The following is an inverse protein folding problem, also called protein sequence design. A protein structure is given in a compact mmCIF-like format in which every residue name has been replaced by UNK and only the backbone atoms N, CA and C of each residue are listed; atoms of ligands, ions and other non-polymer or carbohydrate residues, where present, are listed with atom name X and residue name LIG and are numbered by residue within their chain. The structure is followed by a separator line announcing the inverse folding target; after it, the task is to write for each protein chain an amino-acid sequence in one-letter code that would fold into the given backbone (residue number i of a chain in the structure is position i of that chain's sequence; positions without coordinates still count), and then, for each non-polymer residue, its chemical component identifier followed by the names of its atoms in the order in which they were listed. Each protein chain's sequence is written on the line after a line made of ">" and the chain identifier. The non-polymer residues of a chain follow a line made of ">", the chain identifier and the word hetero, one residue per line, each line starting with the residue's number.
data_IF_973489911319
#
_entry.id   IF_973489911319
#
_cell.length_a   1.000
_cell.length_b   1.000
_cell.length_c   1.000
_cell.angle_alpha   90.00
_cell.angle_beta   90.00
_cell.angle_gamma   90.00
#
_symmetry.space_group_name_H-M   'P 1'
#
loop_
_entity.id
_entity.type
_entity.pdbx_description
1 polymer ?
#
# COMPACT_ATOMS: atom_id res chain seq x y z
N UNK A 1 10.63 -2.33 -50.06
CA UNK A 1 9.99 -1.93 -48.84
C UNK A 1 11.21 -1.37 -48.88
N UNK A 2 10.72 0.51 -48.76
CA UNK A 2 11.54 1.24 -48.15
C UNK A 2 11.73 0.89 -46.38
N UNK A 3 13.08 1.05 -46.36
CA UNK A 3 13.63 0.44 -45.15
C UNK A 3 13.53 1.82 -43.86
N UNK A 4 12.38 1.99 -43.52
CA UNK A 4 11.67 2.91 -42.60
C UNK A 4 13.55 3.00 -41.72
N UNK A 5 13.36 4.73 -41.92
CA UNK A 5 14.29 5.01 -40.67
C UNK A 5 13.57 5.11 -39.80
N UNK A 6 14.22 4.49 -38.07
CA UNK A 6 13.32 5.16 -36.72
C UNK A 6 14.57 5.51 -36.21
N UNK A 7 14.11 6.39 -34.99
CA UNK A 7 14.88 6.78 -33.50
C UNK A 7 13.71 5.92 -32.47
N UNK A 8 14.01 4.91 -31.63
CA UNK A 8 13.26 4.15 -31.02
C UNK A 8 14.28 4.75 -28.99
N UNK A 9 13.45 5.02 -28.57
CA UNK A 9 13.57 5.75 -27.35
C UNK A 9 12.80 4.91 -25.92
N UNK A 10 13.24 5.38 -24.44
CA UNK A 10 12.22 4.51 -23.36
C UNK A 10 12.74 6.66 -22.95
N UNK A 11 11.13 7.08 -22.61
CA UNK A 11 10.83 8.14 -21.90
C UNK A 11 10.88 7.60 -20.37
N UNK A 12 10.90 8.74 -19.71
CA UNK A 12 10.36 8.31 -18.05
C UNK A 12 9.80 9.42 -17.84
N UNK A 13 8.81 9.30 -16.73
CA UNK A 13 8.35 10.11 -15.92
C UNK A 13 7.95 9.45 -14.53
N UNK A 14 8.69 11.03 -13.87
CA UNK A 14 8.44 11.21 -12.34
C UNK A 14 7.80 12.20 -11.67
N UNK A 15 7.00 11.73 -10.79
CA UNK A 15 6.45 12.38 -9.45
C UNK A 15 6.56 12.35 -7.90
N UNK A 16 6.40 13.28 -7.68
CA UNK A 16 6.55 13.39 -6.09
C UNK A 16 4.97 13.79 -5.63
N UNK A 17 4.55 13.03 -4.91
CA UNK A 17 3.20 12.70 -4.12
C UNK A 17 3.18 12.63 -2.90
N UNK A 18 2.63 13.66 -1.63
CA UNK A 18 2.38 13.50 -0.65
C UNK A 18 1.13 12.58 -0.54
N UNK A 19 1.29 11.29 0.75
CA UNK A 19 -0.09 10.53 0.87
C UNK A 19 -0.99 11.45 1.37
N UNK A 20 -2.21 11.34 0.98
CA UNK A 20 -3.26 11.99 1.31
C UNK A 20 -4.00 10.73 1.53
N UNK A 21 -4.23 9.25 2.25
CA UNK A 21 -4.54 8.75 2.73
C UNK A 21 -3.93 7.69 3.32
N UNK A 22 -4.33 7.22 4.67
CA UNK A 22 -3.91 5.99 5.62
C UNK A 22 -5.28 5.08 5.78
N UNK A 23 -4.19 3.90 6.12
CA UNK A 23 -5.00 2.90 5.72
C UNK A 23 -4.09 2.03 6.69
N UNK A 24 -5.24 1.53 7.95
CA UNK A 24 -4.45 0.61 9.11
C UNK A 24 -5.48 -0.88 8.60
N UNK A 25 -4.83 -1.45 8.69
CA UNK A 25 -4.96 -2.90 9.01
C UNK A 25 -4.74 -3.61 10.36
N UNK A 26 -6.25 -3.38 11.03
CA UNK A 26 -6.38 -4.42 12.56
C UNK A 26 -6.19 -5.85 12.45
N UNK A 27 -5.47 -6.68 13.14
CA UNK A 27 -5.96 -7.87 12.99
C UNK A 27 -5.83 -8.35 14.96
N UNK A 28 -7.28 -8.74 15.18
CA UNK A 28 -7.17 -9.03 16.21
C UNK A 28 -7.61 -10.83 16.50
N UNK A 29 -6.58 -11.10 17.54
CA UNK A 29 -7.02 -12.64 17.55
C UNK A 29 -7.48 -12.80 18.98
N UNK A 30 -7.94 -13.93 19.43
CA UNK A 30 -8.69 -14.42 20.81
C UNK A 30 -8.88 -16.39 20.65
N UNK A 31 -8.27 -16.68 21.59
CA UNK A 31 -7.81 -17.90 21.67
C UNK A 31 -8.89 -18.62 22.79
N UNK A 32 -9.64 -19.44 22.78
CA UNK A 32 -10.24 -20.28 23.93
C UNK A 32 -10.34 -21.73 23.54
N UNK A 33 -10.89 -22.55 24.60
CA UNK A 33 -10.75 -24.37 24.81
C UNK A 33 -12.09 -24.59 23.99
N UNK A 34 -12.99 -23.59 23.69
CA UNK A 34 -14.52 -23.58 22.95
C UNK A 34 -13.61 -22.82 21.74
N UNK A 35 -14.76 -23.86 20.75
CA UNK A 35 -14.83 -22.74 19.25
C UNK A 35 -15.31 -21.85 18.93
N UNK A 36 -16.77 -21.79 19.86
CA UNK A 36 -17.82 -20.67 19.59
C UNK A 36 -17.57 -19.96 20.38
N UNK A 37 -16.72 -19.73 21.90
CA UNK A 37 -15.96 -18.99 22.91
C UNK A 37 -14.77 -18.40 22.20
N UNK A 38 -14.49 -18.28 21.36
CA UNK A 38 -13.07 -18.22 20.58
C UNK A 38 -13.53 -17.01 19.84
N UNK A 39 -14.49 -17.58 18.71
CA UNK A 39 -15.06 -16.89 18.00
C UNK A 39 -16.28 -15.61 18.46
N UNK A 40 -16.47 -15.88 19.63
CA UNK A 40 -17.70 -14.27 20.33
C UNK A 40 -17.02 -13.41 20.77
N UNK A 41 -15.53 -13.92 21.09
CA UNK A 41 -14.49 -12.84 22.05
C UNK A 41 -13.74 -12.33 21.17
N UNK A 42 -13.88 -12.53 19.66
CA UNK A 42 -13.04 -11.90 18.78
C UNK A 42 -14.77 -10.88 18.14
N UNK A 43 -15.41 -11.49 17.94
CA UNK A 43 -16.35 -10.52 17.26
C UNK A 43 -16.59 -9.38 18.03
N UNK A 44 -16.51 -9.78 19.14
CA UNK A 44 -16.91 -8.64 20.48
C UNK A 44 -15.80 -7.33 20.72
N UNK A 45 -14.40 -8.08 20.63
CA UNK A 45 -13.77 -7.30 20.06
C UNK A 45 -13.53 -6.44 19.05
N UNK A 46 -13.98 -6.94 17.91
CA UNK A 46 -14.39 -6.28 16.64
C UNK A 46 -15.38 -5.50 16.58
N UNK A 47 -16.43 -5.43 17.43
CA UNK A 47 -17.33 -4.11 17.95
C UNK A 47 -16.66 -3.47 18.52
N UNK A 48 -15.93 -3.84 19.69
CA UNK A 48 -15.37 -2.53 20.02
C UNK A 48 -14.99 -1.58 19.37
N UNK A 49 -13.60 -2.11 18.55
CA UNK A 49 -12.73 -1.71 17.27
C UNK A 49 -13.31 -1.15 16.36
N UNK A 50 -14.56 -1.47 16.26
CA UNK A 50 -14.96 -1.00 15.09
C UNK A 50 -15.91 0.83 15.61
N UNK A 51 -16.14 0.86 16.73
CA UNK A 51 -17.16 1.98 17.80
C UNK A 51 -16.13 2.82 18.04
N UNK A 52 -14.86 2.32 18.74
CA UNK A 52 -13.40 2.81 18.39
C UNK A 52 -13.32 3.83 17.63
N UNK A 53 -13.26 3.66 16.49
CA UNK A 53 -12.98 3.83 15.04
C UNK A 53 -14.00 5.09 14.57
N UNK A 54 -15.04 4.42 14.60
CA UNK A 54 -16.18 5.74 14.48
C UNK A 54 -16.25 6.91 15.17
N UNK A 55 -15.95 6.64 16.78
CA UNK A 55 -16.21 7.38 17.76
C UNK A 55 -14.60 8.70 17.26
N UNK A 56 -14.03 8.06 17.06
CA UNK A 56 -12.76 8.89 16.57
C UNK A 56 -12.63 9.64 15.38
N UNK A 57 -13.89 9.30 14.39
CA UNK A 57 -14.03 10.11 13.73
C UNK A 57 -13.77 9.59 11.83
N UNK A 58 -13.47 7.99 12.08
CA UNK A 58 -13.56 7.20 10.76
C UNK A 58 -15.49 6.66 10.34
N UNK A 59 -15.48 7.26 9.20
CA UNK A 59 -16.93 7.02 8.60
C UNK A 59 -16.78 5.48 8.59
N UNK A 60 -18.42 4.74 8.93
CA UNK A 60 -18.37 3.77 8.58
C UNK A 60 -18.11 2.86 7.36
N UNK A 61 -18.71 3.43 6.84
CA UNK A 61 -18.39 3.14 4.87
C UNK A 61 -16.70 3.06 4.75
N UNK A 62 -15.55 3.50 5.62
CA UNK A 62 -14.36 3.12 5.23
C UNK A 62 -14.21 2.14 6.09
N UNK A 63 -14.77 1.50 6.83
CA UNK A 63 -14.41 0.32 7.82
C UNK A 63 -14.95 -0.93 7.12
N UNK A 64 -14.09 -2.04 6.43
CA UNK A 64 -13.91 -2.97 6.31
C UNK A 64 -13.88 -4.11 6.59
N UNK A 65 -14.69 -5.41 7.33
CA UNK A 65 -13.71 -6.54 7.54
C UNK A 65 -13.64 -7.15 6.22
N UNK A 66 -12.24 -7.74 6.51
CA UNK A 66 -11.75 -8.49 5.89
C UNK A 66 -11.98 -9.82 5.38
N UNK A 67 -11.47 -10.36 7.15
CA UNK A 67 -11.74 -11.91 6.83
C UNK A 67 -11.91 -12.41 8.38
N UNK A 68 -12.73 -13.21 8.37
CA UNK A 68 -12.79 -14.07 10.13
C UNK A 68 -11.86 -15.46 9.62
N UNK A 69 -10.90 -16.23 10.41
CA UNK A 69 -9.77 -17.12 10.31
C UNK A 69 -9.95 -18.28 11.54
N UNK A 70 -10.77 -18.87 11.70
CA UNK A 70 -10.43 -19.86 12.98
C UNK A 70 -9.50 -21.22 12.90
N UNK A 71 -8.83 -21.28 13.40
CA UNK A 71 -7.30 -22.53 13.45
C UNK A 71 -7.06 -23.17 14.90
N UNK A 72 -7.09 -24.13 15.02
CA UNK A 72 -6.56 -25.55 16.34
C UNK A 72 -5.32 -25.01 16.37
N UNK A 73 -5.25 -24.19 17.77
CA UNK A 73 -3.79 -23.93 18.39
C UNK A 73 -3.29 -24.94 19.08
N UNK A 74 -1.91 -25.31 19.29
CA UNK A 74 -1.28 -26.54 20.13
C UNK A 74 -0.04 -25.95 20.47
N UNK A 75 -0.10 -26.08 22.11
CA UNK A 75 1.06 -25.69 22.59
C UNK A 75 1.84 -27.17 22.44
N UNK A 76 3.61 -26.52 22.12
CA UNK A 76 5.12 -28.20 21.94
C UNK A 76 5.42 -27.71 23.63
N UNK A 77 5.70 -28.43 24.51
CA UNK A 77 6.36 -29.18 25.64
C UNK A 77 7.17 -30.07 25.27
N UNK A 78 8.30 -29.40 25.84
CA UNK A 78 9.54 -30.39 25.71
C UNK A 78 9.90 -31.39 27.37
N UNK A 79 9.57 -32.54 27.25
CA UNK A 79 10.19 -33.48 28.44
C UNK A 79 11.24 -33.27 28.84
N UNK A 80 11.82 -33.80 30.30
CA UNK A 80 13.32 -34.04 30.83
C UNK A 80 14.12 -34.66 29.75
N UNK A 81 13.39 -35.17 29.20
CA UNK A 81 14.19 -36.45 28.25
C UNK A 81 14.95 -35.19 26.49
N UNK A 82 14.06 -34.05 26.95
CA UNK A 82 14.28 -33.52 25.41
C UNK A 82 13.29 -34.00 24.38
N UNK A 83 12.53 -34.63 24.29
CA UNK A 83 11.18 -35.53 23.27
C UNK A 83 10.02 -34.48 23.14
N UNK A 84 9.53 -33.48 22.03
CA UNK A 84 8.68 -32.26 22.56
C UNK A 84 7.11 -33.25 22.10
N UNK A 85 6.18 -32.62 22.57
CA UNK A 85 5.33 -33.54 22.76
C UNK A 85 4.48 -32.09 21.77
N UNK A 86 3.33 -31.98 21.47
CA UNK A 86 2.32 -31.23 20.84
C UNK A 86 1.14 -31.69 21.60
N UNK A 87 0.47 -30.39 22.50
CA UNK A 87 -0.98 -30.27 23.16
C UNK A 87 -2.19 -29.77 22.55
N UNK A 88 -3.05 -29.62 21.77
CA UNK A 88 -3.92 -29.39 21.84
C UNK A 88 -4.23 -28.14 22.99
N UNK A 89 -4.17 -27.05 22.53
CA UNK A 89 -4.22 -25.72 23.43
C UNK A 89 -5.76 -25.27 23.10
N UNK A 90 -6.70 -25.42 22.43
CA UNK A 90 -8.18 -24.92 21.63
C UNK A 90 -7.63 -24.12 20.82
N UNK A 91 -8.94 -23.18 20.12
CA UNK A 91 -8.88 -22.48 19.26
C UNK A 91 -8.92 -21.00 18.95
N UNK A 92 -7.84 -20.75 17.91
CA UNK A 92 -7.50 -18.94 17.72
C UNK A 92 -8.57 -18.52 16.60
N UNK A 93 -9.43 -17.31 17.27
CA UNK A 93 -10.06 -16.92 16.38
C UNK A 93 -9.34 -15.78 15.36
N UNK A 94 -9.00 -15.36 14.77
CA UNK A 94 -8.64 -13.92 13.83
C UNK A 94 -9.16 -13.54 13.03
N UNK A 95 -9.61 -11.98 13.17
CA UNK A 95 -10.63 -11.33 12.50
C UNK A 95 -9.52 -9.92 11.93
N UNK A 96 -9.74 -10.03 10.53
CA UNK A 96 -9.26 -8.56 10.70
C UNK A 96 -10.14 -7.52 9.48
N UNK A 97 -9.84 -6.15 10.15
CA UNK A 97 -10.67 -5.29 10.19
C UNK A 97 -9.66 -4.18 9.36
N UNK A 98 -10.15 -3.93 7.55
CA UNK A 98 -8.98 -2.33 7.50
C UNK A 98 -10.39 -1.45 7.50
N UNK A 99 -9.52 0.04 8.15
CA UNK A 99 -9.71 1.12 7.79
C UNK A 99 -9.21 2.41 7.21
N UNK A 100 -10.05 3.29 5.98
CA UNK A 100 -9.48 4.24 5.52
C UNK A 100 -9.62 5.78 5.92
N UNK A 101 -8.61 6.54 6.26
CA UNK A 101 -9.10 7.82 6.23
C UNK A 101 -7.85 8.80 5.72
N UNK A 102 -8.55 9.92 5.67
CA UNK A 102 -7.17 11.29 5.31
C UNK A 102 -5.87 11.24 6.49
N UNK A 103 -5.07 11.22 5.53
CA UNK A 103 -3.31 11.39 6.22
C UNK A 103 -3.30 12.58 6.79
N UNK A 104 -3.81 12.40 8.17
CA UNK A 104 -3.95 13.32 9.10
C UNK A 104 -3.33 13.24 10.12
N UNK A 105 -2.28 13.77 10.51
CA UNK A 105 -1.53 13.72 11.95
C UNK A 105 -2.16 13.50 13.15
N UNK A 106 -3.30 14.76 13.83
CA UNK A 106 -4.18 14.88 14.80
C UNK A 106 -4.85 13.46 14.84
N UNK A 107 -6.40 13.11 13.18
CA UNK A 107 -7.03 12.55 13.17
C UNK A 107 -6.00 11.52 13.81
N UNK A 108 -5.03 10.78 13.10
CA UNK A 108 -4.15 9.86 13.17
C UNK A 108 -4.06 9.03 14.76
N UNK A 109 -3.70 10.33 15.60
CA UNK A 109 -3.17 10.62 16.95
C UNK A 109 -4.49 10.18 17.71
N UNK A 110 -5.61 10.61 17.54
CA UNK A 110 -6.89 10.22 18.12
C UNK A 110 -7.73 8.75 17.79
N UNK A 111 -7.35 8.35 16.59
CA UNK A 111 -7.73 6.57 16.07
C UNK A 111 -6.75 6.43 17.46
N UNK A 112 -5.32 6.04 16.77
CA UNK A 112 -4.66 5.44 18.13
C UNK A 112 -4.88 5.40 19.29
N UNK A 113 -5.37 6.02 19.94
CA UNK A 113 -5.72 6.94 21.72
C UNK A 113 -6.87 5.87 21.62
N UNK A 114 -7.79 5.86 20.86
CA UNK A 114 -9.38 5.20 21.06
C UNK A 114 -8.99 3.99 20.57
N UNK A 115 -7.72 3.46 20.01
CA UNK A 115 -8.07 2.07 19.43
C UNK A 115 -7.30 1.51 21.04
N UNK A 116 -6.22 2.03 21.45
CA UNK A 116 -5.45 2.14 22.51
C UNK A 116 -6.53 1.79 23.85
N UNK A 117 -7.38 2.90 23.62
CA UNK A 117 -8.53 2.77 25.04
C UNK A 117 -9.78 1.91 24.73
N UNK A 118 -9.62 0.94 23.59
CA UNK A 118 -10.72 0.02 23.56
C UNK A 118 -10.83 -1.39 23.86
N UNK A 119 -9.67 -1.65 24.56
CA UNK A 119 -9.43 -3.32 25.01
C UNK A 119 -9.26 -4.39 24.28
N UNK A 120 -9.36 -3.85 23.64
CA UNK A 120 -9.17 -5.47 22.36
C UNK A 120 -7.87 -5.52 21.69
N UNK A 121 -7.08 -4.22 22.16
CA UNK A 121 -5.38 -4.73 21.71
C UNK A 121 -5.18 -5.47 20.80
N UNK A 122 -5.62 -4.72 19.61
CA UNK A 122 -5.44 -5.07 18.04
C UNK A 122 -4.12 -4.94 17.65
N UNK A 123 -3.62 -5.91 17.11
CA UNK A 123 -2.33 -5.53 15.84
C UNK A 123 -2.38 -4.86 15.01
N UNK A 124 -1.57 -3.91 14.74
CA UNK A 124 -2.04 -2.65 13.85
C UNK A 124 -1.30 -2.71 12.93
N UNK A 125 -1.16 -2.43 11.67
CA UNK A 125 0.08 -2.15 10.30
C UNK A 125 -0.73 -0.86 9.92
N UNK A 126 0.09 -0.30 9.55
CA UNK A 126 0.07 1.14 8.47
C UNK A 126 0.26 1.13 7.34
N UNK A 127 -0.37 1.62 6.32
CA UNK A 127 0.14 1.94 4.94
C UNK A 127 -0.41 3.34 4.83
N UNK A 128 0.41 4.05 3.60
CA UNK A 128 0.54 5.24 3.70
C UNK A 128 -0.19 5.23 1.90
N UNK A 129 -0.83 6.10 1.43
CA UNK A 129 -1.74 6.13 0.39
C UNK A 129 -2.07 7.03 -0.90
N UNK A 130 -2.30 6.87 -1.84
CA UNK A 130 -2.67 7.67 -2.94
C UNK A 130 -3.76 7.50 -3.31
N UNK A 131 -5.01 8.49 -2.82
CA UNK A 131 -6.30 8.06 -3.13
C UNK A 131 -6.63 8.42 -4.99
N UNK A 132 -5.94 9.42 -5.23
CA UNK A 132 -6.31 9.64 -7.01
C UNK A 132 -5.16 8.90 -7.90
N UNK A 133 -5.15 7.72 -7.47
CA UNK A 133 -3.91 6.87 -8.74
C UNK A 133 -3.97 7.17 -10.16
N UNK A 134 -5.42 7.09 -10.21
CA UNK A 134 -5.90 7.33 -11.75
C UNK A 134 -4.85 8.45 -12.45
N UNK A 135 -5.70 9.90 -11.65
CA UNK A 135 -4.96 11.20 -12.10
C UNK A 135 -2.87 10.97 -12.27
N UNK A 136 -2.82 11.16 -11.33
CA UNK A 136 -1.14 10.81 -10.98
C UNK A 136 -0.65 10.01 -12.06
N UNK A 137 -1.69 9.14 -12.50
CA UNK A 137 -0.79 7.98 -13.59
C UNK A 137 -0.90 8.72 -14.82
N UNK A 138 -1.99 9.36 -15.54
CA UNK A 138 -2.46 10.11 -16.35
C UNK A 138 -1.27 11.23 -16.47
N UNK A 139 -0.91 11.98 -15.64
CA UNK A 139 -0.08 12.95 -15.57
C UNK A 139 1.52 12.54 -15.60
N UNK A 140 2.18 11.14 -14.85
CA UNK A 140 3.17 10.47 -15.10
C UNK A 140 3.60 10.07 -16.37
N UNK A 141 2.45 9.57 -17.05
CA UNK A 141 2.48 9.02 -18.84
C UNK A 141 3.01 10.31 -19.28
N UNK A 142 2.04 11.91 -19.25
CA UNK A 142 2.14 12.59 -19.86
C UNK A 142 3.78 13.28 -20.11
N UNK A 143 4.64 13.30 -18.87
CA UNK A 143 6.01 13.25 -18.61
C UNK A 143 6.89 12.21 -18.99
N UNK A 144 6.19 11.44 -18.85
CA UNK A 144 7.55 10.03 -19.97
C UNK A 144 7.11 10.35 -21.06
N UNK A 145 6.04 10.56 -21.56
CA UNK A 145 5.65 11.29 -23.76
C UNK A 145 6.55 12.18 -23.49
N UNK A 146 6.95 13.04 -23.20
CA UNK A 146 7.42 14.23 -23.03
C UNK A 146 9.04 14.05 -22.96
N UNK A 147 9.60 13.29 -22.07
CA UNK A 147 11.06 13.11 -21.89
C UNK A 147 11.24 12.42 -23.51
N UNK A 148 10.68 10.99 -23.50
CA UNK A 148 10.99 10.33 -25.02
C UNK A 148 10.98 11.47 -25.72
N UNK A 149 9.63 12.32 -26.30
CA UNK A 149 10.30 13.75 -27.56
C UNK A 149 11.65 14.67 -27.19
N UNK A 150 11.99 14.58 -25.91
CA UNK A 150 12.91 15.10 -25.69
C UNK A 150 14.00 14.61 -26.31
N UNK A 151 14.37 13.42 -25.59
CA UNK A 151 15.36 11.99 -25.99
C UNK A 151 15.49 12.54 -27.90
N UNK A 152 14.49 11.93 -27.85
CA UNK A 152 14.09 11.76 -30.08
C UNK A 152 14.76 13.10 -30.61
N UNK A 153 14.58 13.94 -29.74
CA UNK A 153 14.93 15.39 -30.27
C UNK A 153 16.90 15.34 -30.27
N UNK A 154 17.12 15.10 -29.27
CA UNK A 154 18.79 15.13 -29.00
C UNK A 154 19.39 14.63 -29.58
N UNK A 155 18.94 12.97 -29.98
CA UNK A 155 19.70 12.00 -30.78
C UNK A 155 19.21 12.15 -32.24
N UNK A 156 18.15 12.87 -32.36
CA UNK A 156 18.00 12.81 -34.18
C UNK A 156 18.87 14.24 -34.55
N UNK A 157 18.60 15.43 -33.22
CA UNK A 157 20.44 16.46 -33.79
C UNK A 157 21.49 16.00 -33.38
N UNK A 158 21.97 15.12 -32.95
CA UNK A 158 23.62 14.18 -32.82
C UNK A 158 23.77 13.63 -33.96
N UNK A 159 22.91 13.11 -34.75
CA UNK A 159 22.75 12.04 -35.61
C UNK A 159 22.66 13.04 -36.95
N UNK A 160 22.30 14.36 -37.23
CA UNK A 160 22.34 15.08 -37.67
C UNK A 160 20.91 14.77 -39.10
N UNK A 161 19.94 14.36 -38.62
CA UNK A 161 19.14 14.43 -38.94
C UNK A 161 17.80 15.39 -38.86
N UNK A 162 16.15 14.90 -39.24
CA UNK A 162 15.07 15.71 -38.58
C UNK A 162 14.10 14.61 -37.82
N UNK A 163 14.00 14.88 -37.09
CA UNK A 163 13.17 14.15 -36.28
C UNK A 163 11.61 14.36 -36.66
N UNK A 164 11.00 13.38 -37.41
CA UNK A 164 9.77 13.21 -37.83
C UNK A 164 8.35 13.09 -36.93
N UNK A 165 7.35 12.50 -37.43
CA UNK A 165 6.18 12.16 -36.64
C UNK A 165 6.64 10.92 -35.83
N UNK A 166 5.67 10.95 -34.56
CA UNK A 166 5.63 9.42 -33.88
C UNK A 166 5.10 8.55 -34.72
N UNK A 167 5.61 7.51 -34.47
CA UNK A 167 4.92 5.92 -35.26
C UNK A 167 4.05 5.19 -34.30
N UNK A 168 5.08 5.23 -33.29
CA UNK A 168 4.50 4.44 -32.03
C UNK A 168 4.56 4.45 -30.63
N UNK A 169 4.06 4.46 -29.58
CA UNK A 169 3.96 4.41 -28.18
C UNK A 169 3.15 3.75 -27.77
N UNK A 170 4.36 3.25 -26.47
CA UNK A 170 3.73 1.70 -25.96
C UNK A 170 4.64 2.18 -24.69
N UNK A 171 2.97 1.70 -23.46
CA UNK A 171 3.57 1.77 -22.24
C UNK A 171 4.20 0.51 -22.10
N UNK A 172 5.85 1.01 -21.65
CA UNK A 172 6.38 -0.09 -21.07
C UNK A 172 5.86 -1.21 -19.85
N UNK A 173 5.11 -0.17 -19.09
CA UNK A 173 4.75 -0.54 -17.47
C UNK A 173 3.22 -1.30 -17.66
N UNK A 174 3.42 -2.87 -17.25
CA UNK A 174 2.75 -3.46 -17.33
C UNK A 174 2.23 -3.72 -15.70
N UNK A 175 1.53 -2.51 -14.94
CA UNK A 175 1.04 -2.17 -14.05
C UNK A 175 0.86 -1.12 -13.40
N UNK A 176 0.33 -1.08 -12.44
CA UNK A 176 0.48 0.65 -11.42
C UNK A 176 2.31 1.02 -11.32
N UNK A 177 2.23 2.60 -11.06
CA UNK A 177 3.77 2.84 -11.03
C UNK A 177 3.98 2.46 -9.53
N UNK A 178 5.06 2.31 -9.80
CA UNK A 178 6.25 1.74 -8.73
C UNK A 178 6.57 2.85 -7.87
N UNK A 179 6.11 2.57 -6.85
CA UNK A 179 5.89 3.70 -5.26
C UNK A 179 6.91 3.30 -4.78
N UNK A 180 8.06 4.11 -4.93
CA UNK A 180 8.63 3.39 -3.40
C UNK A 180 8.25 4.32 -2.25
N UNK A 181 7.95 3.52 -1.66
CA UNK A 181 7.87 4.00 0.00
C UNK A 181 9.35 4.69 0.41
N UNK A 182 8.94 5.84 1.27
CA UNK A 182 10.24 6.74 1.62
C UNK A 182 10.09 5.81 3.27
N UNK A 183 11.65 5.48 3.53
CA UNK A 183 11.85 5.28 4.80
C UNK A 183 11.37 6.17 5.94
N UNK A 184 10.72 5.81 6.77
CA UNK A 184 10.51 6.45 8.09
C UNK A 184 11.98 6.78 8.67
N UNK A 185 12.44 8.02 8.51
CA UNK A 185 13.19 9.07 9.43
C UNK A 185 12.71 8.77 10.81
N UNK A 186 12.73 7.79 11.97
CA UNK A 186 12.53 8.10 13.20
C UNK A 186 13.82 9.23 13.55
N UNK A 187 13.45 10.00 14.00
CA UNK A 187 14.25 11.52 14.37
C UNK A 187 13.14 11.78 15.77
N UNK A 188 13.94 11.77 17.07
CA UNK A 188 13.15 11.80 18.49
C UNK A 188 13.09 13.16 18.51
N UNK A 189 11.15 12.86 18.08
CA UNK A 189 10.23 13.62 18.66
C UNK A 189 9.64 14.76 17.38
N UNK A 190 10.26 14.41 16.41
CA UNK A 190 9.12 14.96 15.18
C UNK A 190 7.48 14.32 14.95
N UNK A 191 6.67 15.01 14.68
CA UNK A 191 5.45 14.57 14.06
C UNK A 191 5.31 13.72 12.77
N UNK A 192 5.22 11.87 13.23
CA UNK A 192 5.23 11.70 12.12
C UNK A 192 4.49 11.84 11.03
N UNK A 193 5.58 12.88 10.11
CA UNK A 193 4.68 12.86 8.64
C UNK A 193 5.17 11.73 7.74
N UNK A 194 4.30 11.39 7.00
CA UNK A 194 5.16 10.29 5.68
C UNK A 194 5.75 11.55 4.97
N UNK A 195 6.42 10.95 4.44
CA UNK A 195 7.71 11.55 3.50
C UNK A 195 6.74 11.33 1.74
N UNK A 196 7.15 12.45 0.90
CA UNK A 196 6.96 12.34 -0.94
C UNK A 196 6.94 10.85 -0.98
N UNK A 197 5.44 10.32 -1.43
CA UNK A 197 5.80 8.95 -2.38
C UNK A 197 6.43 9.16 -4.16
N UNK A 198 7.61 8.62 -3.84
CA UNK A 198 7.82 8.91 -5.75
C UNK A 198 7.54 7.73 -6.47
N UNK A 199 6.43 8.20 -7.46
CA UNK A 199 5.76 7.56 -8.63
C UNK A 199 7.02 7.57 -9.52
N UNK A 200 6.97 6.71 -10.66
CA UNK A 200 7.44 6.01 -11.97
C UNK A 200 7.15 5.88 -12.61
N UNK A 201 6.70 5.98 -14.35
CA UNK A 201 6.61 5.43 -15.22
C UNK A 201 7.12 5.49 -16.66
N UNK A 202 6.78 4.16 -17.49
CA UNK A 202 8.05 4.70 -18.69
C UNK A 202 7.56 4.43 -19.73
N UNK A 203 7.74 5.17 -21.00
CA UNK A 203 6.89 4.59 -21.96
C UNK A 203 7.98 4.51 -23.64
N UNK A 204 7.79 3.68 -24.10
CA UNK A 204 8.91 3.32 -24.98
C UNK A 204 7.81 3.87 -26.29
N UNK A 205 9.17 4.73 -27.24
CA UNK A 205 8.52 5.88 -28.62
C UNK A 205 9.14 5.49 -29.86
N UNK A 206 8.69 5.04 -30.69
CA UNK A 206 9.12 5.50 -32.08
C UNK A 206 8.92 5.88 -33.06
N UNK A 207 9.85 7.06 -33.27
CA UNK A 207 9.54 8.73 -34.62
C UNK A 207 10.44 7.95 -35.41
N UNK A 208 9.64 8.65 -36.66
CA UNK A 208 10.75 8.29 -37.88
C UNK A 208 11.66 9.00 -37.88
N UNK A 209 12.32 9.06 -39.11
CA UNK A 209 13.64 10.35 -39.62
C UNK A 209 14.14 10.37 -40.71
#
# INVERSE_FOLDING_TARGET
>A
MANERTINVTGYGELHAKPDTVRLTLTIERTDADYAAAVRATEQCCAAVTDALVAAGVGEKHIRALSLRTQPGYETSADENGARTRKFAGYAAVRRIRAEFSADAELTGRILDALAGSGAAPEIATEYLLSDREALRGELLARAVKDAKARAKAIAKAAGVKLGDVLSVQNGGHGMPVVRAAAFRADSGAELEPEDMVLTDEVNAVFAI
#
